data_IF_039531635946
#
_entry.id   IF_039531635946
#
_cell.length_a   1.000
_cell.length_b   1.000
_cell.length_c   1.000
_cell.angle_alpha   90.00
_cell.angle_beta   90.00
_cell.angle_gamma   90.00
#
_symmetry.space_group_name_H-M   'P 1'
#
loop_
_entity.id
_entity.type
_entity.pdbx_description
1 polymer ?
#
# COMPACT_ATOMS: atom_id res chain seq x y z
N UNK A 1 -13.69 -9.84 -58.58
CA UNK A 1 -13.66 -9.58 -57.20
C UNK A 1 -12.42 -10.12 -56.35
N UNK A 2 -11.62 -8.90 -56.10
CA UNK A 2 -10.01 -8.93 -55.52
C UNK A 2 -9.87 -7.91 -54.61
N UNK A 3 -9.93 -8.10 -53.57
CA UNK A 3 -10.08 -7.04 -52.71
C UNK A 3 -9.20 -7.66 -51.09
N UNK A 4 -7.63 -8.61 -51.33
CA UNK A 4 -7.14 -8.99 -49.83
C UNK A 4 -5.53 -9.21 -50.19
N UNK A 5 -5.27 -7.76 -50.10
CA UNK A 5 -3.53 -7.76 -50.26
C UNK A 5 -2.76 -6.54 -49.73
N UNK A 6 -2.81 -6.32 -48.58
CA UNK A 6 -2.62 -5.16 -48.65
C UNK A 6 -1.52 -4.70 -46.95
N UNK A 7 -2.11 -5.34 -45.80
CA UNK A 7 -2.05 -5.33 -44.42
C UNK A 7 -0.59 -6.12 -44.09
N UNK A 8 -0.09 -6.91 -44.75
CA UNK A 8 1.21 -7.76 -44.71
C UNK A 8 2.66 -7.16 -45.39
N UNK A 9 2.60 -6.24 -46.34
CA UNK A 9 3.88 -5.40 -46.29
C UNK A 9 4.94 -4.69 -45.85
N UNK A 10 3.96 -3.94 -44.43
CA UNK A 10 4.55 -2.92 -43.47
C UNK A 10 5.45 -3.40 -42.37
N UNK A 11 5.20 -4.93 -42.14
CA UNK A 11 6.16 -5.54 -41.07
C UNK A 11 7.48 -5.77 -41.56
N UNK A 12 7.91 -5.73 -42.43
CA UNK A 12 9.17 -6.06 -42.98
C UNK A 12 10.56 -5.01 -43.43
N UNK A 13 10.43 -3.95 -42.81
CA UNK A 13 11.04 -2.62 -43.23
C UNK A 13 11.48 -2.14 -42.11
N UNK A 14 11.57 -2.81 -40.82
CA UNK A 14 12.24 -1.97 -39.72
C UNK A 14 13.45 -2.95 -38.97
N UNK A 15 14.15 -3.75 -40.01
CA UNK A 15 15.21 -4.92 -39.38
C UNK A 15 15.95 -4.31 -40.21
N UNK A 16 17.10 -3.14 -40.17
CA UNK A 16 18.63 -2.77 -40.86
C UNK A 16 18.50 -1.85 -39.88
N UNK A 17 19.55 -1.90 -38.88
CA UNK A 17 20.71 -1.06 -38.19
C UNK A 17 20.22 -1.04 -36.67
N UNK A 18 21.09 -2.63 -36.14
CA UNK A 18 21.68 -2.58 -34.90
C UNK A 18 23.42 -2.93 -35.32
N UNK A 19 24.23 -2.48 -35.30
CA UNK A 19 25.68 -2.16 -35.39
C UNK A 19 25.85 -2.82 -34.15
N UNK A 20 26.26 -3.73 -33.50
CA UNK A 20 27.08 -4.37 -32.16
C UNK A 20 28.28 -3.67 -31.87
N UNK A 21 28.15 -2.66 -31.48
CA UNK A 21 29.29 -1.90 -30.12
C UNK A 21 30.11 -3.37 -29.63
N UNK A 22 30.93 -4.04 -29.97
CA UNK A 22 31.34 -5.08 -28.91
C UNK A 22 32.31 -4.20 -28.33
N UNK A 23 32.06 -4.04 -27.29
CA UNK A 23 32.44 -3.41 -25.63
C UNK A 23 33.58 -5.14 -25.42
N UNK A 24 35.28 -4.34 -25.31
CA UNK A 24 35.85 -5.34 -25.17
C UNK A 24 35.57 -5.50 -23.55
N UNK A 25 35.64 -6.92 -22.44
CA UNK A 25 35.60 -6.48 -21.44
C UNK A 25 37.02 -6.35 -20.91
N UNK A 26 36.51 -5.02 -19.59
CA UNK A 26 38.01 -5.05 -18.95
C UNK A 26 38.39 -5.99 -17.67
N UNK A 27 39.54 -7.05 -18.49
CA UNK A 27 40.00 -7.90 -17.62
C UNK A 27 40.72 -7.12 -16.88
N UNK A 28 39.92 -7.05 -14.84
CA UNK A 28 41.48 -6.13 -14.12
C UNK A 28 42.03 -7.64 -13.99
N UNK A 29 43.13 -7.28 -13.21
CA UNK A 29 44.17 -8.14 -12.59
C UNK A 29 44.08 -8.80 -11.84
N UNK A 30 44.28 -10.48 -11.84
CA UNK A 30 43.63 -11.11 -10.52
C UNK A 30 44.19 -11.07 -9.06
N UNK A 31 45.12 -9.93 -8.85
CA UNK A 31 45.33 -9.69 -7.47
C UNK A 31 43.90 -8.82 -6.71
N UNK A 32 43.25 -8.00 -7.73
CA UNK A 32 42.49 -6.83 -7.22
C UNK A 32 40.96 -7.70 -7.06
N UNK A 33 40.60 -8.71 -7.65
CA UNK A 33 39.73 -10.31 -7.52
C UNK A 33 39.72 -10.21 -6.21
N UNK A 34 41.13 -10.69 -5.14
CA UNK A 34 40.83 -11.25 -4.24
C UNK A 34 41.09 -10.53 -2.65
N UNK A 35 41.62 -9.12 -2.89
CA UNK A 35 40.98 -8.15 -2.81
C UNK A 35 39.27 -7.79 -2.16
N UNK A 36 38.81 -7.49 -3.18
CA UNK A 36 37.51 -7.71 -3.16
C UNK A 36 36.56 -8.61 -2.76
N UNK A 37 36.82 -9.90 -3.29
CA UNK A 37 36.56 -11.01 -2.92
C UNK A 37 36.59 -11.65 -1.54
N UNK A 38 37.87 -10.90 -0.55
CA UNK A 38 37.94 -10.64 0.79
C UNK A 38 37.35 -9.73 1.53
N UNK A 39 36.91 -8.65 0.94
CA UNK A 39 36.58 -7.56 1.42
C UNK A 39 34.83 -7.77 1.61
N UNK A 40 34.20 -8.29 0.58
CA UNK A 40 33.19 -8.53 0.35
C UNK A 40 32.67 -9.77 1.36
N UNK A 41 33.63 -10.73 1.30
CA UNK A 41 33.71 -12.07 2.06
C UNK A 41 33.63 -11.54 3.47
N UNK A 42 34.20 -10.67 4.30
CA UNK A 42 34.79 -9.76 5.51
C UNK A 42 33.55 -8.92 5.75
N UNK A 43 33.15 -8.55 4.46
CA UNK A 43 31.65 -7.59 4.93
C UNK A 43 30.25 -8.76 5.02
N UNK A 44 30.18 -9.77 4.54
CA UNK A 44 29.50 -11.26 4.65
C UNK A 44 29.28 -11.51 6.10
N UNK A 45 30.71 -12.15 6.48
CA UNK A 45 30.89 -12.51 7.68
C UNK A 45 30.79 -11.93 8.94
N UNK A 46 30.86 -10.99 9.01
CA UNK A 46 30.68 -9.99 9.67
C UNK A 46 28.80 -9.18 10.13
N UNK A 47 28.55 -9.15 9.07
CA UNK A 47 26.76 -9.28 8.72
C UNK A 47 25.99 -10.64 9.40
N UNK A 48 27.07 -11.68 9.51
CA UNK A 48 26.12 -13.14 9.51
C UNK A 48 26.39 -13.17 11.10
N UNK A 49 27.53 -12.68 12.01
CA UNK A 49 28.03 -12.81 13.19
C UNK A 49 27.57 -12.01 14.10
N UNK A 50 26.73 -10.68 13.99
CA UNK A 50 25.61 -9.70 14.45
C UNK A 50 24.28 -10.01 14.18
N UNK A 51 23.99 -11.20 14.57
CA UNK A 51 22.18 -11.77 13.99
C UNK A 51 21.37 -11.95 15.53
N UNK A 52 21.79 -10.97 16.25
CA UNK A 52 20.57 -10.79 17.04
C UNK A 52 19.83 -9.40 15.88
N UNK A 53 19.44 -9.92 15.26
CA UNK A 53 18.49 -8.70 14.67
C UNK A 53 17.27 -8.60 14.78
N UNK A 54 16.87 -6.75 14.71
CA UNK A 54 16.06 -5.89 15.96
C UNK A 54 14.76 -6.44 14.50
N UNK A 55 15.01 -6.68 13.59
CA UNK A 55 13.76 -6.54 12.41
C UNK A 55 13.54 -8.53 12.15
N UNK A 56 14.22 -8.79 12.79
CA UNK A 56 13.57 -10.53 13.36
C UNK A 56 12.09 -10.31 14.14
N UNK A 57 12.00 -8.98 15.46
CA UNK A 57 11.29 -9.09 15.88
C UNK A 57 10.17 -8.55 15.43
N UNK A 58 10.38 -7.80 14.54
CA UNK A 58 9.31 -6.59 13.63
C UNK A 58 8.62 -7.64 12.60
N UNK A 59 10.11 -8.27 11.74
CA UNK A 59 9.52 -9.51 10.69
C UNK A 59 8.42 -10.39 11.38
N UNK A 60 8.87 -11.16 12.58
CA UNK A 60 7.87 -12.11 12.89
C UNK A 60 6.50 -11.55 13.45
N UNK A 61 6.63 -10.59 14.06
CA UNK A 61 5.56 -9.67 14.32
C UNK A 61 4.52 -9.46 13.05
N UNK A 62 5.11 -8.95 11.95
CA UNK A 62 4.40 -8.97 10.38
C UNK A 62 4.56 -10.35 9.88
N UNK A 63 5.20 -11.29 10.04
CA UNK A 63 5.11 -12.58 9.18
C UNK A 63 4.16 -13.40 10.14
N UNK A 64 4.13 -12.89 11.49
CA UNK A 64 3.09 -13.59 12.34
C UNK A 64 1.53 -12.89 11.94
N UNK A 65 1.87 -11.68 11.39
CA UNK A 65 0.41 -11.09 10.94
C UNK A 65 0.26 -11.78 9.35
N UNK A 66 1.10 -12.20 8.73
CA UNK A 66 1.11 -13.07 7.46
C UNK A 66 0.95 -14.45 6.86
N UNK A 67 1.39 -15.57 8.29
CA UNK A 67 1.21 -16.47 8.97
C UNK A 67 -0.59 -16.96 9.22
N UNK A 68 -0.54 -16.33 9.95
CA UNK A 68 -2.39 -15.98 9.88
C UNK A 68 -3.06 -16.14 8.70
N UNK A 69 -2.62 -15.71 7.95
CA UNK A 69 -2.86 -15.66 6.01
C UNK A 69 -2.40 -16.73 5.65
N UNK A 70 -1.45 -17.44 5.32
CA UNK A 70 -1.50 -18.73 4.61
C UNK A 70 -1.71 -20.44 5.61
N UNK A 71 -2.24 -20.06 6.82
CA UNK A 71 -2.80 -21.51 7.20
C UNK A 71 -4.14 -21.64 6.02
N UNK A 72 -4.39 -22.81 5.41
CA UNK A 72 -5.18 -23.00 4.84
C UNK A 72 -6.62 -23.95 6.00
N UNK A 73 -6.81 -23.07 6.78
CA UNK A 73 -7.91 -23.24 7.78
C UNK A 73 -8.90 -22.91 7.55
N UNK A 74 -10.15 -24.10 7.45
CA UNK A 74 -11.25 -23.62 7.20
C UNK A 74 -11.95 -22.71 8.02
N UNK A 75 -12.32 -22.01 7.07
CA UNK A 75 -12.99 -20.01 7.14
C UNK A 75 -13.07 -20.57 8.69
N UNK A 76 -12.56 -19.65 9.75
CA UNK A 76 -12.68 -19.22 11.71
C UNK A 76 -12.82 -17.87 10.74
N UNK A 77 -14.42 -17.54 11.24
CA UNK A 77 -14.38 -15.84 11.55
C UNK A 77 -13.41 -15.57 12.27
N UNK A 78 -12.69 -14.25 11.68
CA UNK A 78 -12.18 -13.33 12.90
C UNK A 78 -12.60 -12.98 14.26
N UNK A 79 -11.80 -13.98 15.21
CA UNK A 79 -12.12 -13.52 16.49
C UNK A 79 -11.98 -12.39 16.94
N UNK A 80 -13.06 -11.93 17.30
CA UNK A 80 -13.10 -10.27 17.59
C UNK A 80 -11.65 -9.92 18.22
N UNK A 81 -10.73 -8.90 17.60
CA UNK A 81 -9.80 -8.52 18.02
C UNK A 81 -10.51 -7.43 19.00
N UNK A 82 -9.97 -7.62 20.09
CA UNK A 82 -10.41 -6.69 21.44
C UNK A 82 -9.60 -5.26 21.22
N UNK A 83 -9.04 -4.51 19.90
CA UNK A 83 -8.88 -3.48 19.49
C UNK A 83 -8.96 -2.97 21.48
N UNK A 84 -7.33 -1.99 21.34
CA UNK A 84 -7.61 -1.07 22.52
C UNK A 84 -8.64 0.11 22.59
N UNK A 85 -9.47 0.48 23.23
CA UNK A 85 -10.17 1.08 22.82
C UNK A 85 -9.50 2.53 22.82
N UNK A 86 -9.91 3.18 21.48
CA UNK A 86 -9.71 4.40 21.17
C UNK A 86 -10.64 5.71 22.23
N UNK A 87 -9.56 6.15 22.77
CA UNK A 87 -9.71 6.63 24.08
C UNK A 87 -10.81 8.21 23.37
N UNK A 88 -12.41 7.62 23.10
CA UNK A 88 -13.19 9.52 23.23
C UNK A 88 -14.31 8.84 22.61
N UNK A 89 -14.73 8.75 23.84
CA UNK A 89 -16.82 8.89 23.60
C UNK A 89 -17.76 7.70 23.23
N UNK A 90 -17.23 6.46 23.60
CA UNK A 90 -18.40 5.41 23.17
C UNK A 90 -19.80 5.80 23.80
N UNK A 91 -20.50 6.18 22.91
CA UNK A 91 -22.06 6.00 23.47
C UNK A 91 -22.66 4.77 23.46
N UNK A 92 -22.90 4.15 24.88
CA UNK A 92 -23.71 2.91 24.95
C UNK A 92 -24.41 2.70 23.45
N UNK A 93 -24.52 2.39 22.69
CA UNK A 93 -25.23 1.58 21.88
C UNK A 93 -26.93 1.42 22.34
N UNK A 94 -27.87 2.35 21.65
CA UNK A 94 -29.05 2.36 22.17
C UNK A 94 -29.66 0.68 21.96
N UNK A 95 -30.60 0.45 22.79
CA UNK A 95 -31.43 -0.70 22.77
C UNK A 95 -31.98 -0.96 21.35
N UNK A 96 -32.11 0.10 20.58
CA UNK A 96 -33.15 0.17 18.94
C UNK A 96 -31.97 -0.17 18.29
N UNK A 97 -30.45 0.36 18.34
CA UNK A 97 -28.97 0.15 17.50
C UNK A 97 -28.48 -1.58 17.57
N UNK A 98 -28.81 -2.00 18.90
CA UNK A 98 -28.67 -2.91 19.31
C UNK A 98 -29.12 -4.45 18.39
N UNK A 99 -30.29 -4.06 18.69
CA UNK A 99 -31.66 -4.92 18.02
C UNK A 99 -31.32 -4.69 16.22
N UNK A 100 -30.98 -3.98 15.93
CA UNK A 100 -30.96 -3.46 14.32
C UNK A 100 -30.03 -4.30 14.01
N UNK A 101 -28.46 -4.36 14.96
CA UNK A 101 -27.26 -4.86 14.09
C UNK A 101 -27.48 -6.18 14.60
N UNK A 102 -28.42 -6.51 15.58
CA UNK A 102 -28.81 -8.38 15.47
C UNK A 102 -29.53 -8.80 14.72
N UNK A 103 -30.47 -8.10 13.95
CA UNK A 103 -31.43 -8.12 12.96
C UNK A 103 -30.67 -8.46 11.67
N UNK A 104 -29.33 -6.91 11.44
CA UNK A 104 -28.54 -7.40 10.15
C UNK A 104 -27.68 -8.44 10.56
N UNK A 105 -27.09 -9.16 11.13
CA UNK A 105 -26.29 -10.37 11.87
C UNK A 105 -27.31 -11.51 11.37
N UNK A 106 -28.48 -11.49 11.65
CA UNK A 106 -29.49 -12.72 11.60
C UNK A 106 -29.01 -12.86 9.88
N UNK A 107 -29.23 -11.66 9.38
CA UNK A 107 -29.60 -11.83 7.75
C UNK A 107 -28.64 -11.53 7.09
N UNK A 108 -27.14 -11.39 7.72
CA UNK A 108 -25.85 -11.79 6.79
C UNK A 108 -25.71 -13.51 7.01
N UNK A 109 -25.78 -13.79 8.60
CA UNK A 109 -25.87 -15.47 8.16
C UNK A 109 -26.84 -16.39 7.28
N UNK A 110 -28.15 -15.72 7.41
CA UNK A 110 -28.98 -16.33 6.45
C UNK A 110 -28.44 -16.38 5.18
N UNK A 111 -27.73 -15.22 4.78
CA UNK A 111 -27.46 -15.39 3.16
C UNK A 111 -26.42 -16.10 3.42
N UNK A 112 -25.30 -16.28 4.10
CA UNK A 112 -24.72 -17.61 4.03
C UNK A 112 -25.04 -19.23 4.04
N UNK A 113 -25.88 -19.27 4.43
CA UNK A 113 -26.46 -20.53 4.66
C UNK A 113 -27.22 -20.45 3.30
N UNK A 114 -27.75 -19.64 2.42
CA UNK A 114 -28.27 -19.77 1.50
C UNK A 114 -26.97 -19.94 0.31
N UNK A 115 -26.27 -19.03 0.56
CA UNK A 115 -24.94 -19.34 -0.01
C UNK A 115 -24.04 -20.60 -0.49
N UNK A 116 -23.93 -21.08 0.92
CA UNK A 116 -23.60 -22.67 0.90
C UNK A 116 -24.55 -23.55 0.67
N UNK A 117 -25.84 -23.38 0.27
CA UNK A 117 -26.74 -24.72 -0.10
C UNK A 117 -26.93 -24.04 -1.97
N UNK A 118 -26.45 -22.97 -1.96
CA UNK A 118 -26.26 -22.89 -3.64
C UNK A 118 -25.34 -23.59 -3.87
N UNK A 119 -23.89 -23.11 -3.15
CA UNK A 119 -22.68 -24.05 -3.53
C UNK A 119 -22.73 -25.47 -4.06
N UNK A 120 -23.53 -26.44 -2.65
CA UNK A 120 -23.91 -27.46 -2.82
C UNK A 120 -24.47 -28.58 -4.11
N UNK A 121 -25.47 -27.16 -4.49
CA UNK A 121 -26.37 -27.31 -6.22
C UNK A 121 -25.51 -26.91 -7.45
N UNK A 122 -24.02 -26.45 -7.02
CA UNK A 122 -23.32 -26.41 -8.61
C UNK A 122 -22.23 -27.18 -9.06
N UNK A 123 -22.34 -27.06 -10.06
CA UNK A 123 -20.51 -27.79 -10.82
C UNK A 123 -19.85 -27.26 -10.43
N UNK A 124 -18.88 -28.10 -10.11
CA UNK A 124 -17.08 -27.40 -9.53
C UNK A 124 -16.88 -26.21 -10.60
N UNK A 125 -17.16 -26.18 -11.54
CA UNK A 125 -16.78 -24.79 -12.07
C UNK A 125 -17.44 -23.53 -11.98
N UNK A 126 -18.48 -23.60 -11.64
CA UNK A 126 -19.41 -22.72 -11.49
C UNK A 126 -19.25 -22.25 -10.13
N UNK A 127 -18.75 -23.46 -8.72
CA UNK A 127 -18.60 -23.16 -7.45
C UNK A 127 -16.89 -22.46 -7.66
N UNK A 128 -16.06 -23.14 -8.57
CA UNK A 128 -15.05 -22.01 -8.40
C UNK A 128 -15.44 -20.52 -8.76
N UNK A 129 -16.05 -20.27 -10.23
CA UNK A 129 -16.04 -19.24 -10.30
C UNK A 129 -17.11 -17.80 -9.16
N UNK A 130 -18.22 -19.10 -8.82
CA UNK A 130 -18.89 -18.07 -7.25
C UNK A 130 -17.99 -17.97 -5.90
N UNK A 131 -16.90 -18.32 -5.60
CA UNK A 131 -15.61 -18.52 -4.33
C UNK A 131 -15.28 -17.23 -5.16
N UNK A 132 -14.57 -17.03 -6.19
CA UNK A 132 -14.12 -16.03 -6.67
C UNK A 132 -14.69 -14.72 -7.13
N UNK A 133 -15.74 -14.67 -7.14
CA UNK A 133 -16.56 -13.40 -7.13
C UNK A 133 -16.76 -13.23 -5.49
N UNK A 134 -17.13 -13.97 -4.66
CA UNK A 134 -17.16 -13.41 -3.31
C UNK A 134 -16.14 -13.27 -2.52
N UNK A 135 -14.82 -13.75 -2.73
CA UNK A 135 -13.34 -13.22 -2.76
C UNK A 135 -12.93 -11.83 -3.49
N UNK A 136 -13.92 -11.57 -4.33
CA UNK A 136 -13.69 -9.86 -4.83
C UNK A 136 -14.43 -9.31 -4.54
N UNK A 137 -15.82 -9.31 -4.01
CA UNK A 137 -17.01 -8.74 -3.06
C UNK A 137 -16.45 -8.11 -1.88
N UNK A 138 -15.80 -9.22 -1.21
CA UNK A 138 -15.30 -9.65 0.20
C UNK A 138 -13.87 -8.09 0.20
N UNK A 139 -13.08 -8.45 -0.59
CA UNK A 139 -12.17 -7.69 -0.96
C UNK A 139 -12.64 -6.05 -1.08
N UNK A 140 -13.90 -5.82 -1.87
CA UNK A 140 -14.71 -4.49 -1.85
C UNK A 140 -14.88 -4.12 -0.53
N UNK A 141 -16.11 -5.15 0.25
CA UNK A 141 -16.29 -4.55 1.44
C UNK A 141 -15.10 -4.26 2.51
N UNK A 142 -14.50 -5.59 2.63
CA UNK A 142 -12.95 -4.95 3.50
C UNK A 142 -12.86 -3.61 3.24
N UNK A 143 -12.23 -3.23 1.88
CA UNK A 143 -11.75 -1.79 1.55
C UNK A 143 -12.39 -0.51 2.26
N UNK A 144 -13.81 -0.71 2.30
CA UNK A 144 -14.69 0.21 2.54
C UNK A 144 -15.38 -0.03 3.59
N UNK A 145 -15.10 -0.93 4.96
CA UNK A 145 -15.26 -0.93 5.85
C UNK A 145 -13.81 -0.42 7.12
N UNK A 146 -12.52 -1.05 6.05
CA UNK A 146 -11.58 -0.27 6.48
C UNK A 146 -11.21 1.42 6.53
N UNK A 147 -11.75 2.26 5.68
CA UNK A 147 -12.10 3.34 5.09
C UNK A 147 -13.36 4.31 6.18
N UNK A 148 -13.67 3.57 6.17
CA UNK A 148 -14.97 3.72 7.25
C UNK A 148 -14.43 3.96 9.25
N UNK A 149 -13.87 3.11 9.30
CA UNK A 149 -12.94 2.83 10.53
C UNK A 149 -11.54 4.32 10.67
N UNK A 150 -11.18 4.36 9.68
CA UNK A 150 -10.61 5.22 9.12
C UNK A 150 -10.93 7.13 9.37
N UNK A 151 -12.03 6.98 9.07
CA UNK A 151 -12.86 8.28 8.70
C UNK A 151 -12.92 9.06 7.59
N UNK A 152 -12.36 7.61 6.92
CA UNK A 152 -12.31 8.40 5.43
C UNK A 152 -13.22 8.31 4.55
N UNK A 153 -13.83 8.99 4.25
CA UNK A 153 -15.32 9.10 3.32
C UNK A 153 -14.60 9.16 2.19
N UNK A 154 -14.24 9.77 1.32
CA UNK A 154 -13.12 10.08 0.01
C UNK A 154 -12.92 8.72 -0.21
N UNK A 155 -12.41 7.60 0.36
CA UNK A 155 -11.78 6.33 0.37
C UNK A 155 -13.58 5.25 0.27
N UNK A 156 -13.98 5.81 1.35
CA UNK A 156 -15.51 5.10 1.20
C UNK A 156 -15.78 5.06 -0.12
N UNK A 157 -16.30 6.03 -1.17
CA UNK A 157 -17.08 6.49 -2.19
C UNK A 157 -15.68 6.04 -3.41
N UNK A 158 -14.71 5.31 -2.75
CA UNK A 158 -13.53 4.84 -3.82
C UNK A 158 -13.22 6.25 -4.67
N UNK A 159 -12.98 7.72 -4.29
CA UNK A 159 -12.98 8.97 -4.37
C UNK A 159 -11.16 8.91 -4.01
N UNK A 160 -10.10 8.78 -5.03
CA UNK A 160 -8.64 9.30 -4.22
C UNK A 160 -8.53 10.90 -4.23
N UNK A 161 -8.65 11.43 -3.21
CA UNK A 161 -8.66 13.17 -3.43
C UNK A 161 -7.51 13.20 -3.47
N UNK A 162 -6.71 13.93 -4.63
CA UNK A 162 -4.87 13.91 -4.58
C UNK A 162 -5.26 15.94 -4.63
N UNK A 163 -5.77 16.13 -3.97
CA UNK A 163 -5.89 17.89 -3.04
C UNK A 163 -4.24 18.28 -2.84
N UNK A 164 -3.41 18.24 -3.90
CA UNK A 164 -2.04 18.58 -3.80
C UNK A 164 -2.42 20.09 -4.35
N UNK A 165 -1.92 20.76 -3.42
CA UNK A 165 -1.81 22.42 -3.76
C UNK A 165 -0.01 22.69 -3.65
N UNK A 166 0.69 22.16 -4.63
CA UNK A 166 1.84 22.99 -5.27
C UNK A 166 2.33 24.16 -5.38
N UNK A 167 2.27 25.12 -4.14
CA UNK A 167 2.99 26.53 -4.40
C UNK A 167 3.88 26.32 -5.28
N UNK A 168 3.94 27.72 -6.30
CA UNK A 168 4.87 27.63 -7.30
C UNK A 168 6.46 28.24 -6.66
N UNK A 169 6.96 27.26 -6.68
CA UNK A 169 9.04 27.58 -5.98
C UNK A 169 9.78 28.09 -7.03
N UNK A 170 10.09 28.68 -6.55
CA UNK A 170 11.47 29.08 -7.45
C UNK A 170 12.71 27.76 -6.90
N UNK A 171 13.08 26.90 -8.32
CA UNK A 171 14.41 26.22 -7.97
C UNK A 171 15.48 27.02 -8.45
N UNK A 172 16.90 26.68 -7.97
CA UNK A 172 17.75 26.89 -8.45
C UNK A 172 17.80 27.34 -10.65
N UNK A 173 18.25 27.83 -11.06
CA UNK A 173 18.45 27.88 -12.50
C UNK A 173 17.33 28.53 -13.37
N UNK A 174 16.88 29.68 -12.85
CA UNK A 174 15.77 30.47 -13.70
C UNK A 174 14.56 29.43 -13.76
N UNK A 175 14.07 28.23 -13.24
CA UNK A 175 13.29 27.29 -13.82
C UNK A 175 12.44 27.79 -12.85
N UNK A 176 11.16 28.53 -12.92
CA UNK A 176 9.92 28.56 -12.28
C UNK A 176 9.09 27.37 -12.31
N UNK A 177 8.63 26.55 -11.22
CA UNK A 177 7.67 25.31 -11.41
C UNK A 177 6.19 26.19 -11.46
N UNK A 178 5.11 26.36 -12.37
CA UNK A 178 4.04 26.77 -12.26
C UNK A 178 3.14 26.47 -11.14
N UNK A 179 2.14 27.46 -10.34
CA UNK A 179 1.50 26.52 -9.18
C UNK A 179 0.46 25.14 -10.61
N UNK A 180 0.60 24.35 -9.59
CA UNK A 180 -0.26 23.09 -10.42
C UNK A 180 -1.53 22.56 -9.27
N UNK A 181 -2.86 23.09 -9.49
CA UNK A 181 -3.86 22.54 -8.57
C UNK A 181 -4.15 21.33 -8.94
N UNK A 182 -4.26 20.22 -8.57
CA UNK A 182 -4.78 18.88 -8.91
C UNK A 182 -6.38 18.95 -9.00
N UNK A 183 -7.12 18.07 -9.36
CA UNK A 183 -8.65 18.45 -9.47
C UNK A 183 -9.30 18.21 -8.33
N UNK A 184 -10.11 19.44 -7.60
CA UNK A 184 -10.91 19.05 -6.98
C UNK A 184 -12.27 18.33 -6.91
N UNK A 185 -12.24 17.60 -6.38
CA UNK A 185 -13.53 16.52 -6.60
C UNK A 185 -15.00 17.23 -6.50
N UNK A 186 -15.20 17.66 -7.74
CA UNK A 186 -17.13 18.32 -8.01
C UNK A 186 -18.11 17.22 -7.17
N UNK A 187 -19.49 18.08 -6.65
CA UNK A 187 -20.33 17.32 -6.57
C UNK A 187 -20.60 16.29 -7.36
N UNK A 188 -20.83 16.06 -9.12
CA UNK A 188 -21.25 15.32 -9.91
C UNK A 188 -20.28 14.04 -9.74
N UNK A 189 -19.04 14.50 -9.24
CA UNK A 189 -18.11 13.22 -9.03
C UNK A 189 -18.12 12.56 -7.99
N UNK A 190 -18.87 13.04 -6.84
CA UNK A 190 -19.29 12.53 -5.95
C UNK A 190 -20.78 11.72 -6.01
N UNK A 191 -21.45 12.44 -6.35
CA UNK A 191 -22.76 11.33 -7.00
C UNK A 191 -22.54 10.61 -8.12
N UNK A 192 -21.75 10.72 -9.06
CA UNK A 192 -20.94 9.59 -9.73
C UNK A 192 -20.84 8.32 -8.83
N UNK A 193 -19.44 8.69 -8.74
CA UNK A 193 -19.12 7.47 -7.36
C UNK A 193 -19.87 6.73 -6.37
N UNK A 194 -21.24 7.37 -5.94
CA UNK A 194 -22.03 6.99 -4.66
C UNK A 194 -22.43 5.71 -5.79
N UNK A 195 -23.26 6.17 -7.01
CA UNK A 195 -24.12 5.43 -7.74
C UNK A 195 -23.16 4.05 -8.30
N UNK A 196 -21.78 4.54 -8.53
CA UNK A 196 -20.76 3.34 -9.01
C UNK A 196 -20.76 2.23 -7.66
N UNK A 197 -20.44 2.90 -6.49
CA UNK A 197 -20.22 2.03 -5.38
C UNK A 197 -21.35 1.30 -4.85
N UNK A 198 -22.47 2.18 -4.83
CA UNK A 198 -24.02 1.63 -4.53
C UNK A 198 -24.61 -0.03 -5.43
N UNK A 199 -23.76 0.18 -6.18
CA UNK A 199 -24.13 -0.89 -7.16
C UNK A 199 -23.35 -2.14 -7.29
N UNK A 200 -21.77 -2.16 -6.51
CA UNK A 200 -20.91 -2.97 -6.02
C UNK A 200 -21.07 -3.38 -4.79
N UNK A 201 -21.61 -3.01 -3.61
CA UNK A 201 -22.31 -2.90 -2.38
C UNK A 201 -23.29 -3.43 -1.78
N UNK A 202 -24.46 -3.56 -3.34
CA UNK A 202 -25.77 -3.66 -2.83
C UNK A 202 -25.87 -5.11 -2.01
N UNK A 203 -26.75 -5.17 -1.35
CA UNK A 203 -26.76 -6.60 -0.62
C UNK A 203 -27.34 -7.90 -1.30
N UNK A 204 -28.19 -7.34 -2.44
CA UNK A 204 -28.88 -8.28 -3.48
C UNK A 204 -27.76 -8.94 -4.51
N UNK A 205 -26.83 -7.80 -4.79
CA UNK A 205 -26.01 -8.47 -5.88
C UNK A 205 -24.46 -8.69 -5.40
N UNK A 206 -23.87 -8.25 -4.48
CA UNK A 206 -22.59 -8.71 -3.32
C UNK A 206 -22.92 -10.00 -2.37
N UNK A 207 -22.22 -10.73 -2.88
CA UNK A 207 -22.52 -12.39 -1.91
C UNK A 207 -21.59 -12.47 -0.28
N UNK A 208 -21.18 -10.69 -0.25
CA UNK A 208 -20.45 -10.69 1.24
C UNK A 208 -21.39 -10.26 2.20
N UNK A 209 -21.41 -11.40 3.49
CA UNK A 209 -22.69 -10.90 4.67
C UNK A 209 -22.31 -9.68 5.01
N UNK A 210 -21.20 -9.09 4.86
CA UNK A 210 -21.07 -7.79 5.24
C UNK A 210 -21.51 -6.41 4.35
N UNK A 211 -21.89 -7.06 3.20
CA UNK A 211 -22.36 -6.32 2.52
C UNK A 211 -23.26 -5.10 2.80
N UNK A 212 -24.16 -5.27 4.08
CA UNK A 212 -25.09 -4.21 3.99
C UNK A 212 -24.59 -3.10 5.04
N UNK A 213 -23.64 -3.50 6.09
CA UNK A 213 -22.42 -2.18 6.50
C UNK A 213 -22.58 -1.64 5.73
N UNK A 214 -21.44 -2.40 4.61
CA UNK A 214 -20.94 -1.24 3.58
C UNK A 214 -21.60 -0.60 2.84
N UNK A 215 -22.75 -1.16 2.60
CA UNK A 215 -23.48 0.21 2.25
C UNK A 215 -24.48 1.12 2.97
N UNK A 216 -24.41 0.84 3.94
CA UNK A 216 -24.89 1.89 5.20
C UNK A 216 -24.00 3.00 4.84
N UNK A 217 -22.60 2.33 4.77
CA UNK A 217 -21.20 3.09 4.90
C UNK A 217 -21.35 4.19 4.12
N UNK A 218 -21.63 3.75 2.84
CA UNK A 218 -21.03 4.63 1.72
C UNK A 218 -22.64 5.80 1.13
N UNK A 219 -23.93 5.15 1.87
CA UNK A 219 -24.81 6.48 1.84
C UNK A 219 -24.36 7.31 2.82
N UNK A 220 -23.93 6.79 3.99
CA UNK A 220 -23.74 8.08 5.29
C UNK A 220 -22.28 8.92 4.83
N UNK A 221 -21.28 8.51 3.67
CA UNK A 221 -20.34 8.90 3.67
C UNK A 221 -20.91 9.92 2.17
N UNK A 222 -21.75 9.84 1.66
CA UNK A 222 -22.47 10.06 0.23
C UNK A 222 -22.66 11.66 0.95
N UNK A 223 -24.50 11.34 1.90
CA UNK A 223 -25.00 12.20 2.46
C UNK A 223 -24.21 13.16 3.16
N UNK A 224 -22.80 13.42 3.85
CA UNK A 224 -22.18 14.21 4.32
C UNK A 224 -21.25 14.74 3.35
N UNK A 225 -20.91 14.21 2.20
CA UNK A 225 -20.14 15.07 1.33
C UNK A 225 -20.95 15.31 0.01
N UNK A 226 -22.17 15.40 0.37
CA UNK A 226 -23.17 16.22 -1.16
C UNK A 226 -23.49 17.39 -0.61
N UNK A 227 -23.46 17.62 1.06
CA UNK A 227 -23.87 18.89 1.56
C UNK A 227 -22.27 19.77 1.45
N UNK A 228 -22.27 21.03 1.07
CA UNK A 228 -21.44 21.78 0.76
C UNK A 228 -20.87 22.52 2.31
N UNK A 229 -21.88 22.50 3.63
CA UNK A 229 -21.34 22.87 4.96
C UNK A 229 -21.03 22.08 5.44
N UNK A 230 -21.64 20.57 5.61
CA UNK A 230 -20.71 19.36 6.29
C UNK A 230 -19.70 19.00 5.89
N UNK A 231 -19.29 18.88 4.59
CA UNK A 231 -18.11 18.73 3.74
C UNK A 231 -17.16 19.64 4.10
N UNK A 232 -17.46 21.15 4.11
CA UNK A 232 -16.32 21.94 4.76
C UNK A 232 -15.51 21.63 6.28
N UNK A 233 -16.39 21.32 7.34
CA UNK A 233 -16.15 20.93 8.58
C UNK A 233 -15.51 19.67 8.54
N UNK A 234 -16.49 18.21 7.73
CA UNK A 234 -15.56 17.19 7.67
C UNK A 234 -14.06 16.99 6.92
N UNK A 235 -13.96 18.19 5.77
CA UNK A 235 -12.54 18.13 5.24
C UNK A 235 -11.60 18.95 6.38
N UNK A 236 -12.14 19.90 6.71
CA UNK A 236 -11.45 20.48 8.43
C UNK A 236 -10.99 19.58 9.24
N UNK A 237 -11.68 18.54 9.48
CA UNK A 237 -11.66 17.94 10.76
C UNK A 237 -10.23 17.00 9.83
N UNK A 238 -10.60 16.30 8.78
CA UNK A 238 -9.84 15.14 8.43
C UNK A 238 -8.26 15.43 8.14
N UNK A 239 -8.12 16.68 7.78
CA UNK A 239 -7.01 17.61 7.61
C UNK A 239 -6.27 17.33 8.98
N UNK A 240 -6.74 17.92 9.83
CA UNK A 240 -6.17 17.56 11.22
C UNK A 240 -5.92 16.28 12.01
N UNK A 241 -6.59 15.42 11.64
CA UNK A 241 -6.84 13.93 11.36
C UNK A 241 -5.41 13.11 11.00
N UNK A 242 -5.15 13.97 9.63
CA UNK A 242 -3.98 13.63 8.33
C UNK A 242 -3.12 13.90 9.63
N UNK A 243 -2.97 15.36 10.04
CA UNK A 243 -1.58 16.06 10.70
C UNK A 243 -0.91 15.35 11.31
N UNK A 244 -2.16 14.85 12.57
CA UNK A 244 -1.94 13.66 13.37
C UNK A 244 -1.33 12.54 13.01
N UNK A 245 -1.95 11.90 12.10
CA UNK A 245 -1.31 10.49 11.56
C UNK A 245 -0.13 10.30 10.98
N UNK A 246 0.34 11.76 10.29
CA UNK A 246 1.35 12.00 9.82
C UNK A 246 2.72 12.17 10.76
N UNK A 247 2.48 12.97 11.39
CA UNK A 247 3.40 13.19 13.17
C UNK A 247 3.75 11.80 13.57
N UNK A 248 2.31 11.33 13.89
CA UNK A 248 2.75 9.70 14.57
C UNK A 248 3.84 9.09 13.71
N UNK A 249 3.55 8.58 12.01
CA UNK A 249 4.39 8.00 11.12
C UNK A 249 5.85 8.44 11.11
N UNK A 250 5.75 10.00 11.26
CA UNK A 250 7.36 10.68 10.94
C UNK A 250 8.12 10.48 12.41
N UNK A 251 7.32 10.72 13.58
CA UNK A 251 8.80 10.21 14.47
C UNK A 251 8.73 8.77 14.85
N UNK A 252 7.52 7.71 14.29
CA UNK A 252 8.41 6.65 13.72
C UNK A 252 9.76 6.51 13.09
N UNK A 253 9.23 6.91 11.94
CA UNK A 253 10.23 7.01 11.09
C UNK A 253 11.58 7.76 11.04
N UNK A 254 11.38 9.04 12.00
CA UNK A 254 12.58 9.42 12.54
C UNK A 254 13.67 8.43 13.74
N UNK A 255 12.42 7.30 14.53
CA UNK A 255 13.37 6.81 15.36
C UNK A 255 14.18 5.73 14.59
N UNK A 256 13.40 5.19 13.49
CA UNK A 256 14.06 4.38 12.51
C UNK A 256 15.27 4.83 11.97
N UNK A 257 15.43 5.92 11.39
CA UNK A 257 16.41 6.61 10.90
C UNK A 257 18.02 6.92 11.78
N UNK A 258 16.80 7.35 12.98
CA UNK A 258 18.18 7.42 14.26
C UNK A 258 18.59 6.02 14.26
N UNK A 259 18.04 5.02 14.43
CA UNK A 259 19.17 3.70 14.75
C UNK A 259 19.50 3.32 12.97
N UNK A 260 19.38 3.79 11.86
CA UNK A 260 20.26 3.65 10.78
C UNK A 260 21.30 4.63 10.84
N UNK A 261 21.01 5.97 11.35
CA UNK A 261 22.00 6.90 10.87
C UNK A 261 22.91 6.58 12.37
N UNK A 262 23.00 6.14 13.21
CA UNK A 262 23.52 5.50 14.82
C UNK A 262 24.45 4.75 14.23
N UNK A 263 24.17 3.30 13.47
CA UNK A 263 24.77 2.58 12.89
C UNK A 263 25.74 2.88 11.53
N UNK A 264 25.15 3.79 10.71
CA UNK A 264 26.61 4.17 9.58
C UNK A 264 27.47 4.94 10.60
N UNK A 265 27.32 6.01 12.08
CA UNK A 265 28.09 6.78 12.16
C UNK A 265 28.93 5.75 12.73
N UNK A 266 28.66 4.31 13.61
CA UNK A 266 29.69 3.94 14.07
C UNK A 266 30.49 3.32 12.77
N UNK A 267 29.90 2.55 12.06
CA UNK A 267 30.75 1.85 10.61
C UNK A 267 31.75 3.30 10.18
N UNK A 268 30.80 4.59 10.04
CA UNK A 268 31.96 5.51 9.63
C UNK A 268 32.75 5.49 10.81
N UNK A 269 32.97 5.56 11.99
CA UNK A 269 33.53 5.65 12.94
C UNK A 269 34.62 4.87 13.08
N UNK A 270 34.18 3.64 13.17
CA UNK A 270 35.37 2.02 12.71
C UNK A 270 36.16 2.35 11.46
N UNK A 271 35.29 2.78 10.19
CA UNK A 271 36.60 3.23 8.94
C UNK A 271 37.85 4.58 9.24
N UNK A 272 36.81 5.34 9.97
CA UNK A 272 37.92 6.32 10.68
C UNK A 272 39.10 6.08 11.33
N UNK A 273 38.60 4.94 12.13
CA UNK A 273 39.75 4.64 13.20
C UNK A 273 40.68 3.98 12.24
N UNK A 274 40.09 2.77 11.87
CA UNK A 274 40.66 1.87 11.00
C UNK A 274 41.75 1.97 9.93
N UNK A 275 41.03 2.71 8.77
CA UNK A 275 41.35 2.74 7.45
C UNK A 275 41.91 4.63 7.34
N UNK A 276 41.52 5.23 8.20
CA UNK A 276 42.37 6.58 8.04
C UNK A 276 43.82 6.57 8.31
N UNK A 277 44.44 5.93 9.24
CA UNK A 277 45.64 5.40 9.35
C UNK A 277 46.89 5.16 8.08
N UNK A 278 45.92 3.94 7.62
CA UNK A 278 46.26 3.52 6.32
C UNK A 278 46.02 3.88 5.12
N UNK A 279 44.83 4.97 4.90
CA UNK A 279 44.51 5.61 3.95
C UNK A 279 45.83 6.69 3.92
N UNK A 280 46.27 7.80 4.79
CA UNK A 280 46.85 8.69 4.98
C UNK A 280 48.44 8.57 4.15
N UNK A 281 49.21 6.95 4.23
CA UNK A 281 50.28 7.00 3.48
C UNK A 281 50.06 6.20 2.27
N UNK A 282 49.39 5.80 1.63
CA UNK A 282 48.85 5.46 0.43
C UNK A 282 48.49 6.61 -0.37
N UNK A 283 47.56 7.84 0.35
CA UNK A 283 47.52 8.96 -0.70
C UNK A 283 48.51 9.85 -0.76
N UNK A 284 49.70 9.63 0.21
CA UNK A 284 50.95 10.71 0.11
C UNK A 284 51.83 9.75 -1.08
N UNK A 285 51.82 8.10 -1.43
CA UNK A 285 52.29 8.12 -1.88
C UNK A 285 51.88 8.12 -3.58
N UNK A 286 50.83 8.41 -3.49
CA UNK A 286 50.13 8.22 -4.59
C UNK A 286 50.28 9.91 -5.22
N UNK A 287 50.48 10.71 -4.29
CA UNK A 287 50.75 11.89 -4.65
C UNK A 287 52.21 12.37 -4.88
N UNK A 288 52.86 11.22 -4.65
CA UNK A 288 54.61 11.92 -4.80
C UNK A 288 54.46 11.02 -6.41
N UNK A 289 53.78 9.99 -6.73
CA UNK A 289 54.17 9.40 -8.30
C UNK A 289 53.36 10.09 -9.38
N UNK A 290 52.53 11.29 -9.15
CA UNK A 290 51.84 12.33 -10.22
C UNK A 290 53.00 13.59 -10.15
#
# INVERSE_FOLDING_TARGET
>A
MMVQTSCERQRRSVASGMRKSQRRPMTMKPSSWISLVMLVSCLLMTITSAQQDPYADYVREVLEESQDANNDDPFEDPKPVRADPPQQGGKAKTPEEMKAQEQADRLAAAREKKFQSDLKKMNDEQKKKALQQKKKDAKVVRRILKAQANEDLYAVLGIRNWDIQIPSRKIAFNITIPALKLKQTSERDIKRAFRKQSRVTHPDKNRDGRAQEAFIAVDEAAMVLTDSAARKEYDAHFRKLQAKRREKTMAAFNKVLAVVRSALNNVMWVFRKVIAPFATPIVILCALII
#
